data_IF_965763209244
#
_entry.id   IF_965763209244
#
_cell.length_a   1.000
_cell.length_b   1.000
_cell.length_c   1.000
_cell.angle_alpha   90.00
_cell.angle_beta   90.00
_cell.angle_gamma   90.00
#
_symmetry.space_group_name_H-M   'P 1'
#
loop_
_entity.id
_entity.type
_entity.pdbx_description
1 polymer ?
#
# COMPACT_ATOMS: atom_id res chain seq x y z
N UNK A 1 -8.92 8.00 14.44
CA UNK A 1 -7.59 7.84 13.42
C UNK A 1 -7.43 6.85 12.71
N UNK A 2 -8.91 5.81 12.56
CA UNK A 2 -8.79 4.58 11.71
C UNK A 2 -8.89 5.12 10.19
N UNK A 3 -9.27 6.19 10.26
CA UNK A 3 -9.58 6.63 8.67
C UNK A 3 -8.77 7.65 7.94
N UNK A 4 -7.61 8.36 8.95
CA UNK A 4 -6.99 9.23 8.49
C UNK A 4 -5.86 8.73 7.50
N UNK A 5 -5.14 7.49 7.76
CA UNK A 5 -4.23 6.64 7.37
C UNK A 5 -4.78 5.78 6.20
N UNK A 6 -4.25 6.10 4.55
CA UNK A 6 -4.69 5.10 3.87
C UNK A 6 -4.84 3.81 4.36
N UNK A 7 -5.62 2.35 3.97
CA UNK A 7 -6.01 1.38 4.19
C UNK A 7 -4.84 0.64 3.22
N UNK A 8 -4.21 -0.65 3.70
CA UNK A 8 -3.22 -1.50 3.25
C UNK A 8 -3.43 -1.55 1.61
N UNK A 9 -5.10 -1.61 1.53
CA UNK A 9 -5.86 -1.91 0.13
C UNK A 9 -5.76 -0.40 -0.80
N UNK A 10 -5.60 0.40 -0.01
CA UNK A 10 -5.88 2.00 -0.84
C UNK A 10 -3.89 2.17 -1.03
N UNK A 11 -2.88 1.45 -0.98
CA UNK A 11 -1.69 1.95 -0.84
C UNK A 11 -1.52 0.75 -1.98
N UNK A 12 -1.89 -0.49 -2.34
CA UNK A 12 -1.99 -1.35 -3.04
C UNK A 12 -1.73 -0.88 -4.05
N UNK A 13 -3.05 -0.04 -4.78
CA UNK A 13 -2.88 0.77 -6.03
C UNK A 13 -1.58 1.50 -6.57
N UNK A 14 -0.78 2.06 -5.48
CA UNK A 14 0.37 2.35 -6.09
C UNK A 14 1.23 1.25 -6.03
N UNK A 15 1.80 0.60 -4.78
CA UNK A 15 2.57 -0.06 -4.74
C UNK A 15 2.50 -1.51 -5.23
N UNK A 16 1.54 -2.04 -6.15
CA UNK A 16 1.19 -2.82 -7.28
C UNK A 16 1.76 -3.00 -8.18
N UNK A 17 1.81 -1.44 -8.50
CA UNK A 17 1.87 -0.92 -10.02
C UNK A 17 3.04 -1.48 -10.98
N UNK A 18 3.16 -2.10 -11.94
CA UNK A 18 3.81 -2.29 -12.65
C UNK A 18 4.74 -0.97 -12.57
N UNK A 19 4.81 0.30 -13.14
CA UNK A 19 5.14 1.77 -13.05
C UNK A 19 5.45 1.95 -12.24
N UNK A 20 5.34 2.19 -10.51
CA UNK A 20 6.08 1.54 -9.30
C UNK A 20 7.21 0.86 -9.53
N UNK A 21 7.17 -0.10 -9.78
CA UNK A 21 8.10 -1.52 -9.97
C UNK A 21 9.06 -0.91 -10.47
N UNK A 22 9.13 -0.68 -11.79
CA UNK A 22 9.97 -0.27 -12.72
C UNK A 22 10.93 1.21 -12.02
N UNK A 23 9.99 1.66 -10.83
CA UNK A 23 10.70 2.96 -10.36
C UNK A 23 12.20 2.31 -9.38
N UNK A 24 12.00 1.16 -9.33
CA UNK A 24 12.75 0.77 -7.59
C UNK A 24 14.20 0.32 -8.75
N UNK A 25 14.00 0.38 -10.37
CA UNK A 25 15.48 0.67 -10.76
C UNK A 25 16.11 1.88 -11.07
N UNK A 26 15.24 3.42 -10.47
CA UNK A 26 15.59 4.55 -10.70
C UNK A 26 17.11 4.92 -9.72
N UNK A 27 17.13 4.90 -8.71
CA UNK A 27 17.92 4.62 -7.57
C UNK A 27 19.53 4.36 -8.21
N UNK A 28 19.79 3.31 -9.19
CA UNK A 28 20.58 2.88 -9.75
C UNK A 28 20.79 3.20 -11.52
N UNK A 29 19.87 3.46 -12.09
CA UNK A 29 20.19 4.56 -13.34
C UNK A 29 20.50 6.04 -13.06
N UNK A 30 19.37 6.61 -11.87
CA UNK A 30 19.95 7.78 -11.73
C UNK A 30 20.82 8.39 -11.12
N UNK A 31 21.51 7.30 -10.05
CA UNK A 31 22.85 7.54 -9.91
C UNK A 31 23.59 7.54 -11.07
N UNK A 32 23.51 6.77 -12.41
CA UNK A 32 24.60 6.72 -13.45
C UNK A 32 24.49 7.75 -14.36
N UNK A 33 23.23 8.51 -14.25
CA UNK A 33 22.52 9.29 -14.57
C UNK A 33 23.41 10.68 -14.24
N UNK A 34 23.01 11.01 -13.01
CA UNK A 34 23.15 12.22 -12.56
C UNK A 34 24.61 12.47 -12.29
N UNK A 35 25.74 11.15 -11.75
CA UNK A 35 27.21 11.33 -11.79
C UNK A 35 28.03 10.68 -12.95
N UNK A 36 27.31 11.23 -13.94
CA UNK A 36 28.56 10.58 -15.37
C UNK A 36 28.18 12.31 -15.80
N UNK A 37 29.79 12.43 -15.72
CA UNK A 37 30.25 12.96 -16.63
C UNK A 37 30.22 13.69 -17.72
N UNK A 38 29.69 12.11 -18.86
CA UNK A 38 29.33 12.40 -19.77
C UNK A 38 28.18 13.06 -20.35
N UNK A 39 27.23 12.64 -19.08
CA UNK A 39 26.01 13.22 -19.26
C UNK A 39 25.73 14.36 -18.91
N UNK A 40 26.47 15.14 -18.39
CA UNK A 40 27.07 16.74 -18.02
C UNK A 40 27.37 17.70 -18.94
N UNK A 41 27.92 16.76 -19.73
CA UNK A 41 29.11 17.13 -20.98
C UNK A 41 28.08 17.37 -21.84
N UNK A 42 27.33 16.41 -22.31
CA UNK A 42 25.89 16.54 -23.44
C UNK A 42 24.97 17.22 -22.63
N UNK A 43 24.53 17.85 -21.94
CA UNK A 43 23.47 18.09 -21.31
C UNK A 43 23.97 19.95 -21.79
N UNK A 44 25.39 20.04 -21.07
CA UNK A 44 26.26 21.39 -21.27
C UNK A 44 26.26 21.91 -23.19
N UNK A 45 26.38 20.81 -24.24
CA UNK A 45 26.43 20.64 -25.15
C UNK A 45 25.22 21.21 -26.31
N UNK A 46 23.57 20.71 -25.65
CA UNK A 46 22.92 20.71 -25.97
C UNK A 46 21.69 22.05 -25.49
N UNK A 47 22.25 22.77 -24.79
CA UNK A 47 21.73 23.84 -24.05
C UNK A 47 22.42 24.86 -24.52
N UNK A 48 24.19 24.88 -24.83
CA UNK A 48 24.50 25.81 -26.09
C UNK A 48 23.76 25.86 -27.17
N UNK A 49 23.78 24.59 -28.12
CA UNK A 49 23.03 24.51 -29.24
C UNK A 49 21.74 25.15 -29.35
N UNK A 50 20.89 24.86 -28.02
CA UNK A 50 19.41 25.79 -28.12
C UNK A 50 19.53 27.32 -28.21
N UNK A 51 20.87 27.82 -27.58
CA UNK A 51 21.07 29.30 -27.67
C UNK A 51 20.30 29.64 -26.30
N UNK A 52 19.98 29.26 -25.38
CA UNK A 52 19.31 29.67 -24.12
C UNK A 52 20.53 29.92 -23.50
N UNK A 53 20.63 30.81 -22.77
CA UNK A 53 21.55 31.99 -21.70
C UNK A 53 22.23 30.60 -20.54
N UNK A 54 23.09 30.52 -20.53
CA UNK A 54 23.98 29.02 -20.22
C UNK A 54 23.92 28.54 -19.08
N UNK A 55 24.00 29.98 -17.73
CA UNK A 55 24.14 29.37 -16.36
C UNK A 55 23.33 29.22 -15.96
N UNK A 56 22.07 30.28 -16.22
CA UNK A 56 20.78 30.00 -15.06
C UNK A 56 19.93 28.34 -15.26
N UNK A 57 19.98 28.68 -16.80
CA UNK A 57 19.30 27.09 -16.94
C UNK A 57 19.30 25.81 -16.80
N UNK A 58 21.15 26.06 -16.79
CA UNK A 58 22.28 24.90 -16.20
C UNK A 58 21.78 24.39 -15.12
N UNK A 59 22.31 25.19 -13.80
CA UNK A 59 21.43 25.62 -12.79
C UNK A 59 20.34 24.94 -12.21
N UNK A 60 19.26 25.35 -12.98
CA UNK A 60 17.94 25.14 -12.75
C UNK A 60 17.68 23.54 -13.06
N UNK A 61 18.12 23.23 -14.43
CA UNK A 61 18.06 21.85 -14.96
C UNK A 61 18.50 20.63 -13.73
N UNK A 62 19.74 20.85 -13.48
CA UNK A 62 20.66 20.48 -11.85
C UNK A 62 19.70 20.08 -11.10
N UNK A 63 19.38 21.12 -11.02
CA UNK A 63 18.45 21.34 -9.36
C UNK A 63 17.24 20.28 -9.63
N UNK A 64 16.59 20.87 -10.58
CA UNK A 64 15.30 19.98 -11.23
C UNK A 64 15.44 18.11 -11.17
N UNK A 65 16.70 17.99 -11.47
CA UNK A 65 16.97 16.42 -11.96
C UNK A 65 16.80 16.22 -10.70
N UNK A 66 18.07 16.66 -9.62
CA UNK A 66 18.14 16.11 -8.15
C UNK A 66 16.41 15.82 -7.53
N UNK A 67 15.85 17.00 -7.90
CA UNK A 67 14.08 16.79 -7.55
C UNK A 67 13.18 15.61 -7.71
N UNK A 68 13.39 15.17 -9.30
CA UNK A 68 13.26 14.11 -9.90
C UNK A 68 14.18 12.88 -9.10
N UNK A 69 15.05 12.55 -8.87
CA UNK A 69 15.67 11.61 -8.41
C UNK A 69 15.40 10.88 -7.35
N UNK A 70 15.32 12.27 -6.29
CA UNK A 70 14.77 12.24 -4.39
C UNK A 70 13.45 11.58 -4.74
N UNK A 71 12.51 12.61 -5.76
CA UNK A 71 11.41 12.15 -5.56
C UNK A 71 10.86 10.19 -6.14
N UNK A 72 11.78 10.07 -7.14
CA UNK A 72 11.47 8.61 -7.81
C UNK A 72 12.23 7.61 -6.72
N UNK A 73 13.54 7.88 -5.58
CA UNK A 73 13.85 6.96 -4.19
C UNK A 73 12.50 6.80 -3.52
N UNK A 74 12.13 8.29 -3.12
CA UNK A 74 11.45 8.08 -2.04
C UNK A 74 9.92 7.36 -2.81
N UNK A 75 9.76 7.21 -3.85
CA UNK A 75 8.21 6.40 -4.15
C UNK A 75 8.70 4.78 -4.60
N UNK A 76 10.39 4.39 -4.79
CA UNK A 76 10.46 3.58 -4.61
C UNK A 76 10.87 2.93 -3.42
N UNK A 77 11.52 3.63 -2.74
CA UNK A 77 11.62 3.20 -1.00
C UNK A 77 10.47 2.64 -0.65
N UNK A 78 9.14 3.68 -0.81
CA UNK A 78 7.71 3.61 0.13
C UNK A 78 7.04 2.15 -1.48
N UNK A 79 7.57 1.73 -1.93
CA UNK A 79 6.83 0.87 -2.40
C UNK A 79 7.50 -0.52 -2.18
N UNK A 80 8.87 -0.58 -1.77
CA UNK A 80 9.60 -1.78 -1.43
C UNK A 80 8.96 -2.50 0.30
N UNK A 81 8.81 -0.72 1.12
CA UNK A 81 8.24 -0.43 2.17
C UNK A 81 7.27 -1.23 1.75
N UNK A 82 6.04 -1.33 1.32
CA UNK A 82 4.65 -1.45 1.32
C UNK A 82 4.81 -3.13 1.16
N UNK A 83 5.85 -3.77 -0.20
CA UNK A 83 5.93 -5.16 -0.56
C UNK A 83 6.47 -5.87 0.77
N UNK A 84 7.32 -5.40 1.50
CA UNK A 84 7.85 -5.68 2.52
C UNK A 84 6.61 -5.88 4.09
N UNK A 85 5.84 -4.57 4.28
CA UNK A 85 5.74 -4.51 5.63
C UNK A 85 3.63 -5.08 5.05
N UNK A 86 3.33 -5.10 4.19
CA UNK A 86 1.58 -5.26 3.83
C UNK A 86 1.61 -7.06 3.96
N UNK A 87 0.76 -7.07 4.39
CA UNK A 87 0.01 -8.47 4.95
C UNK A 87 -0.39 -9.34 3.74
N UNK A 88 0.21 -10.78 3.40
CA UNK A 88 -0.27 -11.49 2.27
C UNK A 88 -1.83 -11.04 1.78
N UNK A 89 -2.54 -11.35 2.59
CA UNK A 89 -3.96 -11.39 2.50
C UNK A 89 -4.38 -9.82 1.94
N UNK A 90 -3.87 -9.02 2.20
CA UNK A 90 -4.16 -7.74 1.52
C UNK A 90 -3.40 -7.04 -0.07
N UNK A 91 -2.35 -7.96 -0.25
CA UNK A 91 -2.12 -8.09 -1.45
C UNK A 91 -2.24 -9.58 -2.41
N UNK A 92 -2.61 -10.72 -2.07
CA UNK A 92 -3.36 -11.38 -2.73
C UNK A 92 -4.55 -11.23 -3.35
N UNK A 93 -5.85 -10.89 -2.39
CA UNK A 93 -7.33 -10.13 -2.64
C UNK A 93 -7.48 -8.76 -2.92
N UNK A 94 -7.79 -8.31 -4.11
CA UNK A 94 -8.06 -6.94 -4.46
C UNK A 94 -9.45 -6.88 -3.50
N UNK A 95 -10.01 -7.12 -3.18
CA UNK A 95 -11.92 -6.46 -2.22
C UNK A 95 -11.77 -7.94 -1.53
N UNK A 96 -12.92 -7.63 -0.39
CA UNK A 96 -12.84 -8.24 0.61
C UNK A 96 -14.01 -8.84 0.03
N UNK A 97 -14.85 -8.77 -1.14
CA UNK A 97 -15.64 -9.91 -1.55
C UNK A 97 -15.19 -11.02 -2.40
N UNK A 98 -13.70 -10.88 -3.00
CA UNK A 98 -13.56 -11.37 -3.76
C UNK A 98 -12.76 -12.57 -2.32
N UNK A 99 -12.17 -12.12 -1.63
CA UNK A 99 -11.57 -12.68 -0.39
C UNK A 99 -12.64 -13.97 0.32
N UNK A 100 -13.57 -13.49 0.82
CA UNK A 100 -14.75 -14.21 1.37
C UNK A 100 -15.23 -15.05 0.34
N UNK A 101 -15.90 -14.56 -0.74
CA UNK A 101 -16.20 -15.51 -1.89
C UNK A 101 -15.35 -17.14 -2.37
N UNK A 102 -13.89 -16.45 -2.16
CA UNK A 102 -13.28 -17.92 -2.29
C UNK A 102 -13.12 -18.98 -1.05
N UNK A 103 -13.31 -18.34 0.61
CA UNK A 103 -12.81 -18.55 1.35
C UNK A 103 -14.25 -19.38 2.00
N UNK A 104 -15.35 -19.35 1.40
CA UNK A 104 -16.79 -19.29 2.09
C UNK A 104 -17.34 -20.73 1.73
N UNK A 105 -16.69 -20.82 0.37
CA UNK A 105 -17.30 -22.05 0.00
C UNK A 105 -16.99 -23.64 0.47
N UNK A 106 -15.59 -24.22 0.82
CA UNK A 106 -14.85 -25.03 2.07
C UNK A 106 -15.16 -24.54 3.28
N UNK A 107 -15.79 -23.69 3.91
CA UNK A 107 -16.14 -23.72 5.34
C UNK A 107 -16.64 -24.41 6.02
N UNK A 108 -15.51 -25.32 7.25
CA UNK A 108 -16.38 -26.18 7.81
C UNK A 108 -16.27 -25.20 9.51
N UNK A 109 -17.05 -26.40 10.47
CA UNK A 109 -17.29 -25.52 11.94
C UNK A 109 -15.87 -25.52 12.74
N UNK A 110 -15.03 -26.57 11.60
CA UNK A 110 -13.75 -26.38 12.39
C UNK A 110 -12.99 -25.28 12.36
N UNK A 111 -12.65 -25.08 10.96
CA UNK A 111 -12.27 -23.80 10.09
C UNK A 111 -13.00 -22.99 10.64
N UNK A 112 -14.38 -22.67 11.06
CA UNK A 112 -14.83 -21.39 11.22
C UNK A 112 -13.77 -21.15 13.34
N UNK A 113 -14.18 -22.12 13.81
CA UNK A 113 -13.80 -22.09 15.31
C UNK A 113 -12.30 -21.91 15.25
N UNK A 114 -11.20 -22.71 14.72
CA UNK A 114 -9.90 -22.28 14.54
C UNK A 114 -9.57 -20.82 14.34
N UNK A 115 -10.36 -20.35 13.04
CA UNK A 115 -9.90 -18.93 12.56
C UNK A 115 -10.42 -17.84 13.75
N UNK A 116 -12.15 -18.00 14.36
CA UNK A 116 -12.19 -17.31 15.04
C UNK A 116 -11.25 -17.22 16.52
N UNK A 117 -10.74 -18.20 16.98
CA UNK A 117 -9.92 -18.46 17.87
C UNK A 117 -8.76 -18.01 17.83
N UNK A 118 -7.74 -17.71 16.25
CA UNK A 118 -6.91 -17.27 15.78
C UNK A 118 -7.13 -15.81 16.15
N UNK A 119 -8.19 -15.39 15.26
CA UNK A 119 -8.84 -13.73 14.80
C UNK A 119 -8.32 -13.33 16.29
N UNK A 120 -9.43 -13.59 17.42
CA UNK A 120 -9.62 -13.52 18.74
C UNK A 120 -8.13 -13.03 19.23
N UNK A 121 -7.34 -14.01 19.30
CA UNK A 121 -6.18 -14.23 20.06
C UNK A 121 -4.98 -12.87 19.55
N UNK A 122 -4.95 -13.00 18.38
CA UNK A 122 -4.38 -11.67 17.32
C UNK A 122 -4.80 -10.78 17.57
N UNK A 123 -6.06 -10.27 16.96
CA UNK A 123 -6.52 -8.92 17.06
C UNK A 123 -7.83 -8.49 18.21
N UNK A 124 -8.30 -9.18 19.32
CA UNK A 124 -9.30 -9.37 20.09
C UNK A 124 -8.80 -8.19 21.09
N UNK A 125 -9.66 -7.53 21.30
CA UNK A 125 -9.45 -6.43 22.33
C UNK A 125 -10.03 -6.95 23.87
N UNK A 126 -8.68 -6.85 24.38
CA UNK A 126 -8.70 -7.22 25.89
C UNK A 126 -9.96 -6.53 26.34
N UNK A 127 -10.66 -5.55 26.27
CA UNK A 127 -11.48 -4.73 27.47
C UNK A 127 -13.07 -5.38 26.76
N UNK A 128 -13.50 -5.61 25.56
CA UNK A 128 -14.93 -5.99 24.84
C UNK A 128 -14.85 -7.42 23.96
N UNK A 129 -15.14 -8.13 24.23
CA UNK A 129 -15.30 -9.16 22.97
C UNK A 129 -16.15 -8.78 21.69
N UNK A 130 -16.03 -8.81 20.57
CA UNK A 130 -16.43 -8.39 19.55
C UNK A 130 -17.44 -9.43 18.91
N UNK A 131 -19.03 -9.00 18.77
CA UNK A 131 -20.30 -9.68 18.73
C UNK A 131 -20.12 -10.53 17.70
N UNK A 132 -19.15 -10.56 16.48
CA UNK A 132 -18.88 -11.93 16.26
C UNK A 132 -18.62 -12.97 17.10
N UNK A 133 -17.49 -12.82 17.75
CA UNK A 133 -16.80 -13.92 18.35
C UNK A 133 -18.06 -14.26 19.29
N UNK A 134 -18.74 -13.50 20.31
CA UNK A 134 -19.95 -13.88 21.24
C UNK A 134 -21.28 -14.82 19.90
N UNK A 135 -21.54 -14.14 18.92
CA UNK A 135 -22.29 -15.02 17.87
C UNK A 135 -21.66 -16.52 17.63
N UNK A 136 -20.80 -16.42 17.42
CA UNK A 136 -19.65 -18.03 16.70
C UNK A 136 -20.38 -18.75 18.27
N UNK A 137 -19.78 -18.15 18.99
CA UNK A 137 -19.57 -19.09 20.79
C UNK A 137 -20.77 -19.60 21.41
N UNK A 138 -22.06 -18.57 20.64
CA UNK A 138 -23.40 -19.04 21.00
C UNK A 138 -23.43 -20.01 20.17
N UNK A 139 -23.23 -20.25 18.71
CA UNK A 139 -23.84 -21.28 17.45
C UNK A 139 -22.95 -22.31 18.31
N UNK A 140 -22.04 -22.52 18.98
CA UNK A 140 -20.97 -23.79 18.76
C UNK A 140 -21.90 -24.05 19.86
N UNK A 141 -21.96 -23.64 21.40
CA UNK A 141 -22.62 -24.61 22.30
C UNK A 141 -24.31 -24.68 22.02
N UNK A 142 -25.55 -24.12 21.00
CA UNK A 142 -26.12 -24.42 20.50
C UNK A 142 -25.93 -25.90 19.53
N UNK A 143 -25.01 -26.19 18.53
CA UNK A 143 -24.61 -27.16 18.04
C UNK A 143 -24.25 -28.19 18.62
N UNK A 144 -23.43 -28.32 20.11
CA UNK A 144 -23.67 -28.87 20.70
C UNK A 144 -24.63 -29.36 21.30
N UNK A 145 -25.35 -29.26 21.39
CA UNK A 145 -26.48 -29.37 21.90
C UNK A 145 -27.99 -30.24 21.20
N UNK A 146 -27.98 -29.78 19.63
CA UNK A 146 -28.87 -30.27 18.30
C UNK A 146 -27.86 -30.57 17.52
N UNK A 147 -27.85 -32.20 16.86
CA UNK A 147 -26.98 -32.99 15.83
C UNK A 147 -27.47 -32.10 14.66
N UNK A 148 -28.16 -31.97 14.17
CA UNK A 148 -28.23 -30.72 12.95
C UNK A 148 -27.99 -29.48 12.59
N UNK A 149 -26.65 -29.42 11.95
CA UNK A 149 -25.91 -28.10 11.80
C UNK A 149 -26.60 -27.35 10.52
N UNK A 150 -27.23 -26.43 10.85
CA UNK A 150 -27.67 -25.21 10.17
C UNK A 150 -26.29 -24.43 9.20
N UNK A 151 -26.52 -25.16 8.32
CA UNK A 151 -25.19 -24.75 6.98
C UNK A 151 -25.73 -23.04 6.48
N UNK A 152 -27.11 -22.54 6.38
CA UNK A 152 -26.93 -21.69 6.49
C UNK A 152 -26.86 -20.26 7.22
N UNK A 153 -26.79 -20.86 8.55
CA UNK A 153 -26.40 -19.79 9.73
C UNK A 153 -24.44 -20.13 9.89
N UNK A 154 -24.42 -21.25 9.62
CA UNK A 154 -22.79 -21.58 9.47
C UNK A 154 -22.11 -20.86 8.61
N UNK A 155 -22.66 -20.77 7.23
CA UNK A 155 -22.58 -19.50 6.25
C UNK A 155 -22.42 -18.08 6.99
N UNK A 156 -23.43 -17.39 7.40
CA UNK A 156 -23.34 -16.47 7.64
C UNK A 156 -22.41 -15.85 8.68
N UNK A 157 -22.33 -16.77 9.50
CA UNK A 157 -21.26 -16.74 10.88
C UNK A 157 -19.89 -16.67 9.89
N UNK A 158 -19.61 -17.32 9.35
CA UNK A 158 -18.51 -17.17 8.69
C UNK A 158 -18.03 -16.20 7.70
N UNK A 159 -18.92 -15.60 7.10
CA UNK A 159 -18.72 -14.36 6.23
C UNK A 159 -18.47 -13.02 7.08
N UNK A 160 -19.41 -13.27 8.57
CA UNK A 160 -19.25 -12.28 9.32
C UNK A 160 -17.88 -12.13 9.81
N UNK A 161 -17.00 -13.28 10.35
CA UNK A 161 -15.63 -13.60 10.67
C UNK A 161 -14.80 -13.41 9.45
N UNK A 162 -14.97 -13.68 8.35
CA UNK A 162 -14.04 -13.40 6.94
C UNK A 162 -13.90 -11.52 7.50
N UNK A 163 -15.26 -10.98 6.95
CA UNK A 163 -15.40 -9.66 6.86
C UNK A 163 -14.52 -8.70 8.06
N UNK A 164 -14.63 -9.52 9.31
CA UNK A 164 -14.31 -8.94 10.36
C UNK A 164 -12.51 -9.49 10.83
N UNK A 165 -12.48 -10.11 10.09
CA UNK A 165 -10.66 -10.65 9.95
C UNK A 165 -10.17 -9.60 8.97
N UNK A 166 -10.67 -9.63 7.69
CA UNK A 166 -10.07 -8.72 6.68
C UNK A 166 -10.37 -7.39 7.14
N UNK A 167 -11.19 -6.64 7.40
CA UNK A 167 -10.91 -5.14 8.09
C UNK A 167 -9.98 -5.38 9.10
N UNK A 168 -9.97 -5.99 10.23
CA UNK A 168 -8.70 -6.18 11.09
C UNK A 168 -7.15 -6.01 10.97
N UNK A 169 -7.12 -6.89 9.34
CA UNK A 169 -5.60 -7.35 8.40
C UNK A 169 -5.22 -6.04 7.56
N UNK A 170 -6.94 -5.31 7.35
CA UNK A 170 -6.14 -3.99 6.09
C UNK A 170 -6.27 -2.57 6.61
N UNK A 171 -6.30 -3.19 8.63
CA UNK A 171 -5.78 -1.79 9.72
C UNK A 171 -4.74 -2.07 10.01
N UNK A 172 -3.95 -2.88 10.16
CA UNK A 172 -3.13 -3.49 10.82
C UNK A 172 -1.81 -2.40 10.69
N UNK A 173 -1.06 -2.47 11.72
CA UNK A 173 0.36 -2.14 11.47
C UNK A 173 0.29 -0.77 11.11
N UNK A 174 -0.40 0.24 11.74
CA UNK A 174 -0.70 1.68 11.74
C UNK A 174 0.44 2.71 11.63
N UNK A 175 2.10 2.14 12.61
CA UNK A 175 2.74 3.02 12.34
C UNK A 175 3.87 2.60 10.65
N UNK A 176 3.77 1.39 10.35
CA UNK A 176 4.13 1.20 9.11
C UNK A 176 3.44 1.78 7.87
N UNK A 177 2.26 1.94 8.04
CA UNK A 177 1.13 2.42 7.48
C UNK A 177 1.65 4.00 6.69
N UNK A 178 1.91 4.72 8.01
CA UNK A 178 1.91 6.15 8.38
C UNK A 178 3.50 6.64 7.25
N UNK A 179 4.14 5.92 8.03
CA UNK A 179 5.56 6.09 7.01
C UNK A 179 5.09 5.66 5.41
N UNK A 180 4.92 4.25 5.09
CA UNK A 180 4.64 4.42 3.74
C UNK A 180 3.54 5.49 2.91
N UNK A 181 2.61 5.91 4.02
CA UNK A 181 1.87 7.47 2.87
C UNK A 181 2.88 8.28 2.92
N UNK A 182 3.32 8.01 4.20
CA UNK A 182 4.67 9.88 3.84
C UNK A 182 5.48 9.77 3.11
N UNK A 183 6.67 8.39 2.93
CA UNK A 183 7.21 8.84 1.48
C UNK A 183 6.45 8.41 0.52
N UNK A 184 5.35 7.42 -0.15
CA UNK A 184 4.35 8.30 -0.95
C UNK A 184 4.19 9.61 -1.35
N UNK A 185 4.12 10.42 -0.28
CA UNK A 185 3.31 11.79 -0.23
C UNK A 185 4.32 12.69 -0.75
N UNK A 186 5.71 12.64 0.18
CA UNK A 186 7.00 13.38 0.18
C UNK A 186 7.56 13.22 -1.48
N UNK A 187 7.39 11.74 -1.81
CA UNK A 187 8.34 11.42 -3.49
C UNK A 187 7.17 12.29 -4.29
N UNK A 188 5.84 12.17 -4.28
CA UNK A 188 5.02 12.61 -5.38
C UNK A 188 5.32 14.03 -5.31
N UNK A 189 5.35 14.92 -3.82
CA UNK A 189 5.59 16.28 -3.89
C UNK A 189 6.72 16.80 -4.62
N UNK A 190 7.57 16.27 -4.46
CA UNK A 190 9.58 16.23 -5.03
C UNK A 190 9.04 16.23 -6.23
N UNK A 191 8.40 15.33 -6.80
CA UNK A 191 8.22 15.25 -8.66
C UNK A 191 7.41 16.51 -8.68
N UNK A 192 6.39 16.69 -8.25
CA UNK A 192 5.45 18.33 -8.78
C UNK A 192 6.21 18.98 -8.71
N UNK A 193 7.42 19.54 -7.79
CA UNK A 193 8.18 20.82 -8.00
C UNK A 193 8.97 20.72 -8.76
N UNK A 194 9.00 20.20 -9.72
CA UNK A 194 10.18 20.58 -11.16
C UNK A 194 9.28 21.01 -12.16
N UNK A 195 7.52 20.12 -12.32
CA UNK A 195 6.55 20.80 -13.25
C UNK A 195 6.41 21.92 -13.06
N UNK A 196 5.66 22.46 -11.93
CA UNK A 196 5.30 23.23 -11.26
C UNK A 196 6.11 24.54 -11.80
N UNK A 197 7.07 24.49 -11.19
CA UNK A 197 8.05 25.35 -11.74
C UNK A 197 8.52 25.97 -13.13
N UNK A 198 7.98 24.75 -14.40
CA UNK A 198 8.42 24.36 -15.65
C UNK A 198 7.05 24.85 -16.34
N UNK A 199 5.85 24.99 -15.07
CA UNK A 199 4.45 25.47 -15.72
C UNK A 199 4.68 27.08 -15.46
N UNK A 200 5.18 27.40 -14.48
CA UNK A 200 5.11 28.38 -13.82
C UNK A 200 5.78 29.82 -14.93
N UNK A 201 7.08 29.11 -15.04
CA UNK A 201 7.74 29.69 -16.13
C UNK A 201 7.08 29.96 -17.70
N UNK A 202 6.25 28.91 -17.98
CA UNK A 202 6.10 29.15 -19.38
C UNK A 202 4.51 30.44 -19.38
N UNK A 203 4.17 30.09 -18.14
CA UNK A 203 2.81 30.67 -18.21
C UNK A 203 2.61 32.45 -17.62
N UNK A 204 3.64 32.38 -16.84
CA UNK A 204 3.83 33.87 -16.35
C UNK A 204 5.26 34.20 -16.68
#
# INVERSE_FOLDING_TARGET
MKYLIPSWKALRVLGESNTVKLTMLTPIIGYMIIFSEKFQEWFKLTSSVLGVGSTQVAEATISNSYFLYFGLIAIALASGLYSLSAPSLAKEYRSNREYVQENIEHITLSRLLGLSSFVEKEYGDKKKRHEVFINISQFESSSKSTDNIDASVLRTLAIDLHNHFWNCTVYSRCKLRALTTLLYVSGFILLMVPTAKLFWNVTF
#
